data_IF_870708044468
#
_entry.id   IF_870708044468
#
_cell.length_a   1.000
_cell.length_b   1.000
_cell.length_c   1.000
_cell.angle_alpha   90.00
_cell.angle_beta   90.00
_cell.angle_gamma   90.00
#
_symmetry.space_group_name_H-M   'P 1'
#
loop_
_entity.id
_entity.type
_entity.pdbx_description
1 polymer ?
#
# COMPACT_ATOMS: atom_id res chain seq x y z
N UNK A 1 -19.81 -1.78 -17.06
CA UNK A 1 -18.24 -3.12 -16.71
C UNK A 1 -17.46 -2.64 -15.72
N UNK A 2 -17.88 -3.60 -14.49
CA UNK A 2 -17.33 -3.39 -13.09
C UNK A 2 -15.96 -3.84 -13.14
N UNK A 3 -16.06 -5.30 -13.61
CA UNK A 3 -15.04 -5.74 -13.24
C UNK A 3 -13.39 -5.46 -13.92
N UNK A 4 -13.15 -4.88 -15.67
CA UNK A 4 -12.41 -4.37 -15.87
C UNK A 4 -11.85 -3.10 -15.25
N UNK A 5 -12.85 -1.80 -14.50
CA UNK A 5 -12.57 -1.34 -13.68
C UNK A 5 -11.92 -1.47 -12.47
N UNK A 6 -11.80 -2.88 -11.97
CA UNK A 6 -11.39 -3.60 -10.14
C UNK A 6 -10.33 -3.96 -11.04
N UNK A 7 -10.08 -4.76 -12.21
CA UNK A 7 -8.98 -4.90 -12.59
C UNK A 7 -7.73 -4.12 -12.88
N UNK A 8 -8.33 -3.32 -13.46
CA UNK A 8 -7.35 -1.91 -13.58
C UNK A 8 -6.73 -1.44 -12.29
N UNK A 9 -7.45 -1.25 -11.64
CA UNK A 9 -7.65 -0.69 -9.94
C UNK A 9 -6.29 -1.50 -9.25
N UNK A 10 -7.04 -2.95 -9.05
CA UNK A 10 -5.92 -4.38 -8.43
C UNK A 10 -4.51 -4.20 -9.24
N UNK A 11 -4.38 -4.19 -11.09
CA UNK A 11 -3.11 -3.91 -11.57
C UNK A 11 -2.31 -2.54 -11.00
N UNK A 12 -2.91 -1.70 -10.92
CA UNK A 12 -1.96 -0.16 -10.44
C UNK A 12 -1.80 -0.41 -9.09
N UNK A 13 -2.24 -1.16 -7.95
CA UNK A 13 -2.68 -0.93 -6.90
C UNK A 13 -1.22 -2.31 -6.45
N UNK A 14 -1.48 -3.26 -7.45
CA UNK A 14 0.17 -3.91 -6.99
C UNK A 14 1.35 -3.70 -7.88
N UNK A 15 1.19 -3.08 -9.04
CA UNK A 15 2.23 -2.50 -9.29
C UNK A 15 3.17 -1.71 -8.55
N UNK A 16 2.47 -1.08 -7.93
CA UNK A 16 2.66 0.64 -6.69
C UNK A 16 3.63 -0.10 -5.46
N UNK A 17 2.86 -1.05 -4.96
CA UNK A 17 3.53 -1.94 -4.03
C UNK A 17 4.47 -2.62 -4.53
N UNK A 18 4.97 -2.90 -5.54
CA UNK A 18 5.61 -4.30 -6.19
C UNK A 18 6.92 -2.52 -6.15
N UNK A 19 6.90 -1.90 -6.79
CA UNK A 19 8.26 -0.67 -6.86
C UNK A 19 7.94 -0.19 -5.54
N UNK A 20 7.59 0.03 -4.11
CA UNK A 20 8.35 -0.01 -3.20
C UNK A 20 8.69 -0.70 -2.73
N UNK A 21 8.31 -2.43 -2.69
CA UNK A 21 9.23 -3.10 -1.62
C UNK A 21 10.27 -3.27 -2.98
N UNK A 22 10.76 -3.36 -4.11
CA UNK A 22 12.01 -3.12 -4.76
C UNK A 22 12.53 -1.99 -3.94
N UNK A 23 12.05 -0.72 -4.24
CA UNK A 23 12.78 0.39 -3.59
C UNK A 23 12.99 0.23 -1.63
N UNK A 24 12.73 -0.92 -1.22
CA UNK A 24 12.92 -1.31 -0.07
C UNK A 24 13.95 -2.64 -0.04
N UNK A 25 14.41 -3.20 -1.41
CA UNK A 25 15.14 -4.42 -1.05
C UNK A 25 14.37 -5.63 -1.11
N UNK A 26 13.11 -5.59 -1.07
CA UNK A 26 12.20 -6.75 -0.61
C UNK A 26 11.90 -7.19 -1.68
N UNK A 27 11.77 -7.29 -2.85
CA UNK A 27 11.10 -8.14 -4.15
C UNK A 27 11.24 -9.28 -4.29
N UNK A 28 12.67 -10.19 -3.78
CA UNK A 28 12.43 -11.30 -3.48
C UNK A 28 11.61 -12.08 -2.21
N UNK A 29 11.32 -11.14 -1.27
CA UNK A 29 10.59 -11.68 0.17
C UNK A 29 8.37 -11.85 -0.58
N UNK A 30 8.65 -11.67 -1.89
CA UNK A 30 6.91 -11.64 -2.00
C UNK A 30 6.90 -11.69 -3.41
N UNK A 31 7.32 -13.19 -3.55
CA UNK A 31 7.06 -13.92 -4.96
C UNK A 31 5.82 -14.05 -5.82
N UNK A 32 5.03 -14.01 -4.36
CA UNK A 32 3.62 -14.49 -4.95
C UNK A 32 2.85 -13.14 -4.78
N UNK A 33 3.43 -12.23 -5.31
CA UNK A 33 2.38 -10.54 -5.11
C UNK A 33 2.06 -10.66 -6.51
N UNK A 34 0.34 -10.44 -6.44
CA UNK A 34 -0.74 -10.35 -7.74
C UNK A 34 -1.57 -9.65 -7.68
N UNK A 35 -1.93 -8.78 -8.20
CA UNK A 35 -3.51 -8.29 -8.87
C UNK A 35 -4.30 -9.62 -9.04
N UNK A 36 -5.78 -9.34 -8.25
CA UNK A 36 -6.78 -10.35 -8.68
C UNK A 36 -8.12 -9.94 -8.65
N UNK A 37 -9.09 -10.05 -8.98
CA UNK A 37 -10.72 -9.59 -9.11
C UNK A 37 -11.82 -10.62 -8.33
N UNK A 38 -12.58 -10.47 -7.63
CA UNK A 38 -13.93 -10.86 -7.06
C UNK A 38 -14.62 -11.03 -7.82
N UNK A 39 -15.67 -11.72 -7.80
CA UNK A 39 -17.04 -12.13 -8.53
C UNK A 39 -17.39 -10.88 -8.38
N UNK A 40 -17.42 -9.53 -7.40
CA UNK A 40 -18.50 -8.90 -7.34
C UNK A 40 -17.60 -7.41 -8.66
N UNK A 41 -16.54 -7.65 -8.78
CA UNK A 41 -15.74 -7.27 -9.80
C UNK A 41 -14.82 -6.10 -9.06
N UNK A 42 -14.70 -6.34 -7.70
CA UNK A 42 -13.73 -5.52 -6.82
C UNK A 42 -12.07 -5.94 -7.46
N UNK A 43 -11.25 -5.37 -7.24
CA UNK A 43 -9.91 -5.20 -7.46
C UNK A 43 -9.09 -5.27 -6.06
N UNK A 44 -8.37 -6.10 -6.01
CA UNK A 44 -7.47 -6.64 -4.76
C UNK A 44 -6.39 -7.04 -5.04
N UNK A 45 -5.60 -6.84 -4.18
CA UNK A 45 -3.94 -7.35 -4.23
C UNK A 45 -3.19 -8.07 -3.35
N UNK A 46 -2.69 -9.21 -3.97
CA UNK A 46 -2.70 -10.69 -3.26
C UNK A 46 -1.17 -10.71 -3.01
N UNK A 47 -1.03 -10.89 -1.41
CA UNK A 47 0.98 -11.07 -1.18
C UNK A 47 1.11 -12.50 -1.55
N UNK A 48 0.14 -13.59 -1.55
CA UNK A 48 0.47 -14.85 -1.78
C UNK A 48 1.13 -15.12 -0.53
N UNK A 49 2.09 -16.19 -0.40
CA UNK A 49 2.89 -17.05 0.63
C UNK A 49 4.25 -15.95 0.45
N UNK A 50 4.22 -15.56 2.00
CA UNK A 50 5.41 -14.66 2.10
C UNK A 50 5.89 -15.08 3.64
N UNK A 51 7.61 -15.06 4.06
CA UNK A 51 7.90 -15.01 5.03
C UNK A 51 7.65 -14.45 6.35
N UNK A 52 7.28 -15.17 7.98
CA UNK A 52 7.22 -14.32 8.48
C UNK A 52 7.91 -13.11 8.58
N UNK A 53 9.23 -13.16 9.18
CA UNK A 53 9.96 -12.00 8.70
C UNK A 53 9.55 -10.63 7.60
N UNK A 54 9.57 -10.94 6.73
CA UNK A 54 8.68 -9.91 5.88
C UNK A 54 7.75 -9.55 6.14
N UNK A 55 6.60 -10.53 6.35
CA UNK A 55 5.11 -9.91 7.09
C UNK A 55 5.32 -8.82 8.35
N UNK A 56 6.55 -9.42 9.00
CA UNK A 56 6.93 -8.05 10.25
C UNK A 56 7.16 -7.01 9.59
N UNK A 57 8.46 -7.00 8.71
CA UNK A 57 8.93 -5.80 7.83
C UNK A 57 7.76 -4.92 7.64
N UNK A 58 7.12 -5.68 6.85
CA UNK A 58 5.79 -4.86 6.09
C UNK A 58 4.78 -4.28 7.05
N UNK A 59 4.57 -4.94 8.06
CA UNK A 59 3.96 -4.31 9.51
C UNK A 59 4.51 -3.21 10.10
N UNK A 60 5.90 -3.26 10.07
CA UNK A 60 6.82 -1.97 10.95
C UNK A 60 6.47 -1.06 9.86
N UNK A 61 6.42 -1.09 8.16
CA UNK A 61 6.68 0.00 7.22
C UNK A 61 5.17 0.58 7.11
N UNK A 62 4.26 -0.24 7.29
CA UNK A 62 2.69 0.11 7.45
C UNK A 62 2.86 1.33 8.58
N UNK A 63 3.12 0.52 9.94
CA UNK A 63 2.90 1.57 11.18
C UNK A 63 3.81 2.91 10.86
N UNK A 64 5.12 2.82 10.21
CA UNK A 64 6.21 4.03 10.59
C UNK A 64 5.30 4.69 9.22
N UNK A 65 4.82 4.20 8.15
CA UNK A 65 4.54 5.46 7.16
C UNK A 65 3.32 5.64 7.41
N UNK A 66 2.49 5.59 8.30
CA UNK A 66 1.02 6.31 9.28
C UNK A 66 1.26 7.08 9.57
N UNK A 67 2.30 6.66 11.04
CA UNK A 67 2.84 7.90 12.16
C UNK A 67 3.28 8.80 11.34
N UNK A 68 4.24 9.01 10.26
CA UNK A 68 4.46 9.98 9.67
C UNK A 68 3.48 10.95 9.06
N UNK A 69 2.33 10.10 8.07
CA UNK A 69 1.47 11.23 7.63
C UNK A 69 0.74 11.99 8.42
N UNK A 70 0.10 11.07 9.80
CA UNK A 70 -0.37 11.55 10.95
C UNK A 70 0.25 12.97 11.36
N UNK A 71 1.59 12.73 12.04
CA UNK A 71 2.42 13.72 11.92
C UNK A 71 2.42 15.30 11.25
N UNK A 72 2.32 14.82 9.87
CA UNK A 72 2.06 15.72 8.97
C UNK A 72 0.85 16.06 8.80
N UNK A 73 -0.70 15.70 9.36
CA UNK A 73 -1.49 16.17 9.19
C UNK A 73 -1.95 17.11 10.56
N UNK A 74 -1.14 16.72 11.53
CA UNK A 74 -1.16 17.36 13.10
C UNK A 74 -0.38 19.01 12.79
N UNK A 75 0.64 18.57 12.00
CA UNK A 75 1.27 19.66 12.44
C UNK A 75 0.32 21.09 11.19
N UNK A 76 0.05 20.60 10.36
CA UNK A 76 -0.61 21.19 9.06
C UNK A 76 -1.87 22.06 9.87
N UNK A 77 -2.76 21.49 10.61
CA UNK A 77 -3.45 21.84 11.77
C UNK A 77 -3.38 22.76 12.21
N UNK A 78 -2.23 22.44 13.44
CA UNK A 78 -1.42 23.58 14.21
C UNK A 78 -1.08 24.84 13.29
N UNK A 79 -1.11 25.16 11.74
CA UNK A 79 -0.60 26.52 11.20
C UNK A 79 -1.79 27.51 11.82
N UNK A 80 -1.32 28.78 13.07
CA UNK A 80 -2.79 29.46 13.24
C UNK A 80 -3.16 30.50 12.31
N UNK A 81 -4.12 30.58 11.34
CA UNK A 81 -4.55 31.76 11.02
C UNK A 81 -4.63 32.85 11.77
N UNK A 82 -3.26 33.54 11.25
CA UNK A 82 -2.78 35.13 11.64
C UNK A 82 -3.70 35.78 11.35
N UNK A 83 -4.43 36.03 12.32
CA UNK A 83 -5.82 37.34 12.52
C UNK A 83 -5.10 38.77 11.67
N UNK A 84 -5.83 38.61 10.25
CA UNK A 84 -5.60 40.06 10.12
C UNK A 84 -6.66 41.36 10.19
#
# INVERSE_FOLDING_TARGET
MSYVRGWSHAHHGTAALADRLRALGLDSDFPGLKADVNVDGDGLVCLGQIRPEAAQFLAQALVTGLALELAEHLATDQTPRRSA
#
